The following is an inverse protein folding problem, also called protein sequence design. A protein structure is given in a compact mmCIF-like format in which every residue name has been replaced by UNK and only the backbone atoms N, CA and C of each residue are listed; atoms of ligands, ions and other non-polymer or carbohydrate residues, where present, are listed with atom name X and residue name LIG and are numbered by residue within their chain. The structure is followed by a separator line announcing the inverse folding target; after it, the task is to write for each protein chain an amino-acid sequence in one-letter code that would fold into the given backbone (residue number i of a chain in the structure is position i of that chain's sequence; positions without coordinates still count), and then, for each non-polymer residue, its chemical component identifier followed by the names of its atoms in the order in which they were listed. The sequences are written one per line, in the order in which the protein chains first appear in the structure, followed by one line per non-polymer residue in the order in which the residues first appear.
data_IF_748775229044
#
_entry.id   IF_748775229044
#
_cell.length_a   1.000
_cell.length_b   1.000
_cell.length_c   1.000
_cell.angle_alpha   90.00
_cell.angle_beta   90.00
_cell.angle_gamma   90.00
#
_symmetry.space_group_name_H-M   'P 1'
#
loop_
_entity.id
_entity.type
_entity.pdbx_description
1 polymer ?
#
# COMPACT_ATOMS: atom_id res chain seq x y z
N UNK A 1 -31.86 -8.30 -33.61
CA UNK A 1 -30.81 -8.61 -32.62
C UNK A 1 -30.15 -7.34 -32.05
N UNK A 2 -30.43 -7.29 -30.98
CA UNK A 2 -30.02 -5.83 -30.06
C UNK A 2 -28.84 -5.88 -29.61
N UNK A 3 -28.45 -5.09 -30.53
CA UNK A 3 -26.57 -4.58 -30.00
C UNK A 3 -26.37 -5.06 -28.29
N UNK A 4 -25.63 -5.44 -27.99
CA UNK A 4 -24.94 -5.47 -26.42
C UNK A 4 -24.49 -3.88 -26.52
N UNK A 5 -25.11 -2.99 -25.41
CA UNK A 5 -24.01 -2.01 -25.01
C UNK A 5 -23.09 -2.72 -24.03
N UNK A 6 -21.80 -2.27 -24.86
CA UNK A 6 -20.87 -2.47 -24.09
C UNK A 6 -20.84 -1.26 -22.99
N UNK A 7 -20.87 -1.61 -21.81
CA UNK A 7 -21.00 -0.71 -20.67
C UNK A 7 -19.54 -0.61 -20.38
N UNK A 8 -18.86 1.06 -20.91
CA UNK A 8 -17.32 1.12 -20.57
C UNK A 8 -17.65 1.54 -19.17
N UNK A 9 -16.75 0.41 -18.38
CA UNK A 9 -16.63 0.31 -17.03
C UNK A 9 -15.83 1.80 -16.93
N UNK A 10 -16.18 2.99 -16.49
CA UNK A 10 -15.51 4.49 -16.13
C UNK A 10 -14.11 3.46 -14.78
N UNK A 11 -13.18 3.48 -15.03
CA UNK A 11 -12.16 3.14 -13.75
C UNK A 11 -12.06 4.31 -12.95
N UNK A 12 -12.86 3.83 -11.69
CA UNK A 12 -12.66 4.52 -10.61
C UNK A 12 -11.65 5.33 -10.32
N UNK A 13 -11.22 6.33 -10.57
CA UNK A 13 -10.17 7.08 -10.20
C UNK A 13 -10.56 8.19 -8.96
N UNK A 14 -9.49 8.11 -8.12
CA UNK A 14 -9.78 9.22 -7.54
C UNK A 14 -8.73 10.67 -7.85
N UNK A 15 -9.23 11.89 -8.35
CA UNK A 15 -8.48 12.76 -8.49
C UNK A 15 -7.79 13.75 -7.89
N UNK A 16 -8.28 13.53 -6.64
CA UNK A 16 -7.25 14.55 -5.61
C UNK A 16 -6.58 13.37 -4.79
N UNK A 17 -5.32 13.75 -4.35
CA UNK A 17 -4.36 13.34 -3.60
C UNK A 17 -5.07 12.88 -2.00
N UNK A 18 -4.95 12.34 -1.36
CA UNK A 18 -5.48 11.85 0.40
C UNK A 18 -6.69 11.30 0.27
N UNK A 19 -7.08 11.21 -1.15
CA UNK A 19 -9.02 11.07 -0.26
C UNK A 19 -8.99 9.85 -0.10
N UNK A 20 -7.90 8.94 -0.66
CA UNK A 20 -8.27 7.33 -0.52
C UNK A 20 -6.92 6.44 -0.16
N UNK A 21 -6.45 6.36 0.79
CA UNK A 21 -5.34 5.78 1.07
C UNK A 21 -5.83 4.14 1.15
N UNK A 22 -5.51 3.39 0.73
CA UNK A 22 -5.23 1.68 0.87
C UNK A 22 -4.27 1.47 1.69
N UNK A 23 -4.79 0.29 2.39
CA UNK A 23 -3.62 -0.24 3.22
C UNK A 23 -3.82 -2.00 3.26
N UNK A 24 -3.18 -2.26 3.22
CA UNK A 24 -2.52 -3.91 3.35
C UNK A 24 -1.88 -4.62 3.78
N UNK A 25 -1.82 -5.67 4.03
CA UNK A 25 -0.86 -6.80 4.37
C UNK A 25 -0.14 -7.97 3.76
N UNK A 26 0.88 -7.93 3.66
CA UNK A 26 1.51 -8.70 3.03
C UNK A 26 2.00 -10.11 4.01
N UNK A 27 2.70 -11.30 3.68
CA UNK A 27 2.63 -12.14 4.27
C UNK A 27 4.15 -12.24 3.67
N UNK A 28 4.80 -12.49 4.60
CA UNK A 28 6.79 -12.71 4.10
C UNK A 28 7.25 -13.90 4.79
N UNK A 29 8.02 -14.71 3.86
CA UNK A 29 8.98 -15.83 4.05
C UNK A 29 10.18 -16.21 3.95
N UNK A 30 11.22 -16.17 4.85
CA UNK A 30 12.49 -15.93 4.43
C UNK A 30 12.95 -17.76 5.22
N UNK A 31 13.95 -17.58 4.82
CA UNK A 31 14.98 -18.40 5.55
C UNK A 31 16.46 -17.42 5.63
N UNK A 32 16.49 -17.80 7.11
CA UNK A 32 17.83 -17.25 7.90
C UNK A 32 19.33 -17.90 7.19
N UNK A 33 20.35 -17.45 7.61
CA UNK A 33 21.52 -17.84 7.34
C UNK A 33 21.72 -19.41 7.96
N UNK A 34 20.67 -19.93 8.88
CA UNK A 34 20.65 -21.49 9.15
C UNK A 34 19.57 -21.80 8.89
N UNK A 35 19.05 -21.68 7.89
CA UNK A 35 18.08 -22.38 7.13
C UNK A 35 16.50 -22.49 8.23
N UNK A 36 16.66 -21.79 8.97
CA UNK A 36 15.42 -21.55 9.58
C UNK A 36 14.35 -20.86 9.25
N UNK A 37 13.01 -20.56 9.18
CA UNK A 37 12.28 -20.14 8.54
C UNK A 37 11.47 -18.99 9.64
N UNK A 38 11.92 -17.83 8.92
CA UNK A 38 11.41 -16.33 9.39
C UNK A 38 10.08 -16.07 8.58
N UNK A 39 9.26 -15.84 9.50
CA UNK A 39 7.91 -14.60 9.25
C UNK A 39 7.90 -13.52 8.77
N UNK A 40 7.43 -12.64 8.39
CA UNK A 40 7.43 -11.29 8.59
C UNK A 40 6.24 -10.84 7.65
N UNK A 41 5.70 -9.07 7.88
CA UNK A 41 4.37 -9.14 7.46
C UNK A 41 4.95 -7.34 6.87
N UNK A 42 4.62 -7.15 5.18
CA UNK A 42 4.86 -5.95 4.97
C UNK A 42 3.37 -5.15 5.11
N UNK A 43 3.52 -4.44 5.67
CA UNK A 43 2.09 -3.02 5.66
C UNK A 43 2.62 -2.66 4.55
N UNK A 44 1.93 -1.92 3.58
CA UNK A 44 1.63 -1.28 2.37
C UNK A 44 0.39 -0.26 2.43
N UNK A 45 0.84 0.84 2.07
CA UNK A 45 0.18 1.93 1.98
C UNK A 45 -0.07 2.80 0.46
N UNK A 46 -1.10 2.75 -0.16
CA UNK A 46 -1.02 3.17 -1.24
C UNK A 46 -1.77 4.10 -1.90
N UNK A 47 -1.35 5.66 -1.85
CA UNK A 47 -2.71 6.49 -2.47
C UNK A 47 -3.34 6.33 -3.75
N UNK A 48 -4.44 6.47 -4.05
CA UNK A 48 -5.20 5.88 -5.26
C UNK A 48 -5.51 7.36 -6.41
N UNK A 49 -4.92 8.19 -6.19
CA UNK A 49 -5.09 9.35 -6.73
C UNK A 49 -3.48 9.38 -7.66
N UNK A 50 -2.22 9.17 -7.30
CA UNK A 50 -1.20 9.43 -7.16
C UNK A 50 -0.43 7.87 -7.56
N UNK A 51 -0.64 6.93 -6.98
CA UNK A 51 0.22 5.52 -6.81
C UNK A 51 1.17 6.02 -5.58
N UNK A 52 1.42 7.20 -5.06
CA UNK A 52 3.24 7.25 -4.11
C UNK A 52 2.05 5.98 -2.27
N UNK A 53 3.34 5.45 -2.84
CA UNK A 53 3.16 4.17 -1.65
C UNK A 53 4.42 4.66 -0.37
N UNK A 54 3.93 4.29 0.86
CA UNK A 54 4.85 3.66 1.97
C UNK A 54 4.89 2.61 2.29
N UNK A 55 5.80 1.79 2.58
CA UNK A 55 5.94 0.62 3.28
C UNK A 55 6.58 0.47 4.55
N UNK A 56 6.34 -0.65 4.98
CA UNK A 56 7.18 -1.27 6.50
C UNK A 56 7.15 -2.59 7.19
N UNK A 57 8.35 -3.31 7.13
CA UNK A 57 8.15 -5.01 7.75
C UNK A 57 7.99 -4.86 9.16
N UNK A 58 7.15 -5.35 9.62
CA UNK A 58 7.23 -5.81 10.90
C UNK A 58 7.09 -6.91 11.28
N UNK A 59 7.38 -7.60 12.50
CA UNK A 59 7.91 -9.46 13.09
C UNK A 59 6.31 -9.66 13.72
N UNK A 60 5.30 -9.22 13.68
CA UNK A 60 4.12 -9.61 14.57
C UNK A 60 3.25 -8.80 13.34
N UNK A 61 2.04 -9.85 13.00
CA UNK A 61 0.86 -9.27 12.34
C UNK A 61 -0.07 -8.89 13.76
N UNK A 62 0.09 -7.60 14.31
CA UNK A 62 -1.05 -7.46 15.13
C UNK A 62 -1.73 -5.66 14.80
N UNK A 63 -2.37 -5.45 15.51
CA UNK A 63 -3.52 -3.78 15.84
C UNK A 63 -2.42 -3.13 16.02
N UNK A 64 -1.54 -3.34 16.70
CA UNK A 64 -0.31 -1.93 16.96
C UNK A 64 0.60 -1.79 16.53
N UNK A 65 0.89 -2.82 15.39
CA UNK A 65 1.48 -2.50 13.88
C UNK A 65 1.21 -1.85 13.46
N UNK A 66 -0.21 -2.23 13.41
CA UNK A 66 -1.23 -1.25 11.97
C UNK A 66 -1.31 0.02 12.60
N UNK A 67 -1.69 0.54 13.38
CA UNK A 67 -1.32 1.70 14.37
C UNK A 67 -0.21 2.53 13.93
N UNK A 68 0.73 1.74 14.19
CA UNK A 68 2.33 2.70 14.03
C UNK A 68 2.82 2.52 12.52
N UNK A 69 2.26 1.72 11.77
CA UNK A 69 2.26 2.04 10.50
C UNK A 69 1.12 3.00 9.80
N UNK A 70 -0.01 3.69 10.52
CA UNK A 70 -0.79 4.78 10.42
C UNK A 70 -0.31 5.31 10.12
N UNK A 71 0.84 5.64 11.42
CA UNK A 71 0.98 7.21 12.43
C UNK A 71 2.03 7.30 11.23
N UNK A 72 3.44 6.30 10.78
CA UNK A 72 4.52 6.39 10.11
C UNK A 72 3.56 6.58 8.73
N UNK A 73 2.63 6.28 8.11
CA UNK A 73 1.97 6.77 6.66
C UNK A 73 1.54 8.07 7.03
N UNK A 74 1.20 8.63 7.80
CA UNK A 74 0.79 10.08 8.28
C UNK A 74 1.54 11.16 8.24
N UNK A 75 2.92 10.52 8.65
CA UNK A 75 4.06 11.48 8.64
C UNK A 75 4.82 11.44 7.48
N UNK A 76 4.30 10.51 6.85
CA UNK A 76 5.35 10.37 5.48
C UNK A 76 4.93 10.88 4.16
N UNK A 77 3.58 10.96 4.21
CA UNK A 77 2.94 11.75 3.21
C UNK A 77 2.77 13.04 3.71
N UNK A 78 2.95 13.98 1.89
CA UNK A 78 3.21 15.04 2.19
C UNK A 78 1.67 15.93 2.26
N UNK A 79 0.75 15.60 2.34
CA UNK A 79 -0.60 16.00 2.29
C UNK A 79 -1.35 14.88 3.40
N UNK A 80 -2.89 16.11 3.77
CA UNK A 80 -3.87 15.49 4.70
C UNK A 80 -4.38 14.19 4.31
N UNK A 81 -4.52 12.97 4.74
CA UNK A 81 -5.46 12.28 4.59
C UNK A 81 -6.94 12.16 4.90
N UNK A 82 -7.58 11.86 4.05
CA UNK A 82 -9.19 11.55 4.50
C UNK A 82 -9.72 10.32 5.10
N UNK A 83 -8.91 9.41 3.73
CA UNK A 83 -9.94 8.15 4.35
C UNK A 83 -8.85 7.22 4.05
N UNK A 84 -8.85 6.12 4.95
CA UNK A 84 -8.13 5.03 5.06
C UNK A 84 -9.01 3.90 4.23
N UNK A 85 -8.30 2.84 3.44
CA UNK A 85 -9.14 1.75 3.44
C UNK A 85 -8.43 0.05 3.50
N UNK A 86 -8.92 -0.38 4.29
CA UNK A 86 -8.44 -1.86 4.70
C UNK A 86 -9.84 -2.82 4.27
N UNK A 87 -9.41 -4.05 4.15
CA UNK A 87 -9.83 -5.04 4.18
C UNK A 87 -9.98 -5.13 5.88
N UNK A 88 -11.10 -6.54 5.64
CA UNK A 88 -11.66 -6.76 7.19
C UNK A 88 -10.73 -7.25 8.26
N UNK A 89 -9.11 -7.19 8.44
CA UNK A 89 -8.34 -7.81 8.73
C UNK A 89 -8.48 -7.96 10.28
N UNK A 90 -8.01 -8.52 11.19
CA UNK A 90 -8.15 -8.53 12.76
C UNK A 90 -7.29 -7.26 13.14
N UNK A 91 -6.33 -7.13 12.67
CA UNK A 91 -5.06 -6.02 12.80
C UNK A 91 -5.85 -4.21 12.19
N UNK A 92 -6.71 -4.13 11.64
CA UNK A 92 -7.53 -3.09 11.02
C UNK A 92 -8.63 -2.86 11.98
N UNK A 93 -9.07 -3.77 12.86
CA UNK A 93 -10.48 -3.29 13.42
C UNK A 93 -10.34 -2.57 14.99
N UNK A 94 -11.49 -2.64 16.13
CA UNK A 94 -11.43 -2.42 17.09
C UNK A 94 -10.50 -0.59 17.64
N UNK A 95 -9.47 -0.98 18.04
CA UNK A 95 -8.42 0.45 18.35
C UNK A 95 -7.60 0.54 17.12
N UNK A 96 -7.45 0.04 15.87
CA UNK A 96 -6.62 0.69 15.01
C UNK A 96 -8.09 1.69 14.15
N UNK A 97 -9.53 1.19 14.15
CA UNK A 97 -11.03 1.90 13.73
C UNK A 97 -10.64 3.26 14.67
N UNK A 98 -11.02 3.02 15.90
CA UNK A 98 -10.84 4.05 16.84
C UNK A 98 -9.88 5.21 16.75
N UNK A 99 -8.65 5.08 16.47
CA UNK A 99 -7.30 5.85 17.09
C UNK A 99 -7.29 6.62 15.14
N UNK A 100 -7.66 6.08 14.19
CA UNK A 100 -7.53 7.07 12.94
C UNK A 100 -9.40 8.20 12.81
N UNK A 101 -9.93 7.34 13.92
CA UNK A 101 -11.11 8.54 14.16
C UNK A 101 -11.23 9.69 15.03
N UNK A 102 -9.98 9.23 15.75
CA UNK A 102 -9.32 10.44 17.04
C UNK A 102 -8.37 11.50 16.26
N UNK A 103 -7.78 10.90 14.99
CA UNK A 103 -7.00 11.64 14.05
C UNK A 103 -7.86 12.56 12.92
N UNK A 104 -9.06 12.02 13.11
CA UNK A 104 -9.74 12.75 12.12
C UNK A 104 -9.78 12.13 10.58
N UNK A 105 -9.20 11.11 10.60
CA UNK A 105 -9.10 10.14 8.92
C UNK A 105 -10.59 9.12 9.12
N UNK A 106 -11.37 9.13 8.19
CA UNK A 106 -12.08 8.14 7.76
C UNK A 106 -11.88 6.60 7.48
N UNK A 107 -12.26 5.71 8.36
CA UNK A 107 -11.81 4.13 7.96
C UNK A 107 -12.76 3.83 7.53
N UNK A 108 -12.41 3.06 6.59
CA UNK A 108 -13.47 2.32 5.46
C UNK A 108 -13.47 0.70 5.37
N UNK A 109 -14.27 0.15 5.62
CA UNK A 109 -14.01 -1.50 5.12
C UNK A 109 -14.24 -1.69 3.95
N UNK A 110 -13.06 -2.75 2.98
CA UNK A 110 -13.26 -2.89 1.23
C UNK A 110 -14.12 -4.56 2.01
N UNK A 111 -15.51 -4.33 0.71
CA UNK A 111 -16.39 -5.57 1.38
C UNK A 111 -15.34 -6.64 0.34
N UNK A 112 -15.11 -7.78 0.70
CA UNK A 112 -14.35 -9.07 0.54
C UNK A 112 -15.67 -9.79 -0.99
N UNK A 113 -14.45 -9.70 -2.49
CA UNK A 113 -14.81 -10.06 -3.78
C UNK A 113 -15.62 -8.72 -4.17
N UNK A 114 -14.67 -7.44 -4.13
CA UNK A 114 -15.42 -6.38 -5.04
C UNK A 114 -13.93 -5.44 -5.67
N UNK A 115 -13.61 -6.78 -6.94
CA UNK A 115 -12.20 -6.77 -7.51
C UNK A 115 -11.72 -5.32 -8.21
N UNK A 116 -13.07 -4.53 -8.06
CA UNK A 116 -12.41 -3.26 -8.83
C UNK A 116 -11.76 -2.19 -8.25
N UNK A 117 -12.19 -2.41 -6.41
CA UNK A 117 -11.67 -1.23 -5.65
C UNK A 117 -10.18 -2.05 -5.00
N UNK A 118 -10.34 -3.35 -5.48
CA UNK A 118 -8.34 -3.88 -5.05
C UNK A 118 -7.52 -3.86 -6.09
N UNK A 119 -8.02 -3.59 -7.22
CA UNK A 119 -7.05 -3.97 -7.90
C UNK A 119 -5.84 -3.01 -8.58
N UNK A 120 -5.75 -2.52 -7.52
CA UNK A 120 -4.72 -1.63 -7.62
C UNK A 120 -3.80 -1.96 -6.67
N UNK A 121 -4.17 -2.37 -5.46
CA UNK A 121 -3.42 -2.54 -4.11
C UNK A 121 -2.62 -4.26 -4.68
N UNK A 122 -4.03 -5.16 -4.95
CA UNK A 122 -2.90 -6.61 -5.74
C UNK A 122 -2.26 -6.68 -6.27
N UNK A 123 -1.95 -5.26 -7.32
CA UNK A 123 -0.85 -5.41 -8.26
C UNK A 123 0.67 -4.94 -7.40
N UNK A 124 0.77 -4.53 -6.41
CA UNK A 124 1.61 -3.76 -5.56
C UNK A 124 2.43 -4.91 -5.16
N UNK A 125 2.17 -6.13 -4.37
CA UNK A 125 2.25 -7.03 -3.70
C UNK A 125 3.21 -7.86 -4.91
N UNK A 126 2.64 -8.19 -6.06
CA UNK A 126 3.16 -8.77 -7.36
C UNK A 126 4.38 -8.11 -7.65
N UNK A 127 4.47 -6.70 -7.79
CA UNK A 127 5.84 -5.96 -8.10
C UNK A 127 6.50 -6.16 -7.30
N UNK A 128 6.19 -6.12 -6.13
CA UNK A 128 7.49 -6.30 -4.93
C UNK A 128 7.39 -7.79 -4.87
N UNK A 129 7.04 -8.90 -5.53
CA UNK A 129 7.84 -9.86 -5.29
C UNK A 129 8.81 -10.35 -6.37
N UNK A 130 8.39 -9.93 -7.77
CA UNK A 130 9.31 -9.92 -9.39
C UNK A 130 10.33 -8.84 -9.06
N UNK A 131 10.07 -7.78 -8.59
CA UNK A 131 11.02 -6.71 -8.69
C UNK A 131 11.98 -6.33 -7.85
N UNK A 132 11.61 -7.08 -6.54
CA UNK A 132 12.59 -6.79 -5.23
C UNK A 132 12.74 -8.15 -4.13
N UNK A 133 11.45 -8.99 -3.94
CA UNK A 133 11.86 -10.14 -3.33
C UNK A 133 12.35 -11.15 -3.77
N UNK A 134 12.67 -11.66 -5.13
CA UNK A 134 13.03 -12.70 -5.83
C UNK A 134 14.64 -11.98 -6.17
N UNK A 135 15.24 -11.19 -5.71
CA UNK A 135 16.56 -10.59 -6.00
C UNK A 135 16.60 -10.04 -4.56
N UNK A 136 16.43 -10.72 -3.34
CA UNK A 136 16.87 -10.42 -1.99
C UNK A 136 17.08 -11.71 -1.07
N UNK A 137 18.40 -11.74 -0.69
CA UNK A 137 18.73 -12.51 0.64
C UNK A 137 18.56 -11.60 1.76
N UNK A 138 17.78 -12.04 2.74
CA UNK A 138 17.09 -12.06 3.61
C UNK A 138 18.45 -12.10 4.92
N UNK A 139 19.18 -11.24 5.38
CA UNK A 139 20.28 -11.33 6.19
C UNK A 139 19.85 -10.81 7.68
N UNK A 140 18.52 -9.94 7.68
CA UNK A 140 18.03 -9.92 9.28
C UNK A 140 17.35 -8.93 8.86
N UNK A 141 16.33 -8.25 10.37
CA UNK A 141 15.02 -7.10 9.99
C UNK A 141 15.96 -5.80 9.46
N UNK A 142 16.58 -5.16 10.45
CA UNK A 142 17.41 -4.12 10.00
C UNK A 142 18.10 -3.65 8.35
N UNK A 143 18.73 -5.38 7.65
CA UNK A 143 18.82 -5.02 6.73
C UNK A 143 17.93 -4.67 5.57
N UNK A 144 16.86 -5.61 6.02
CA UNK A 144 15.70 -6.00 5.41
C UNK A 144 14.90 -4.46 5.15
N UNK A 145 14.39 -3.64 6.29
CA UNK A 145 14.40 -2.33 6.52
C UNK A 145 14.69 -1.33 5.75
N UNK A 146 15.96 -1.59 5.15
CA UNK A 146 17.50 -0.26 4.92
C UNK A 146 17.26 -0.56 3.20
N UNK A 147 16.45 -1.98 2.84
CA UNK A 147 16.79 -2.33 1.44
C UNK A 147 15.10 -1.78 0.71
N UNK A 148 13.84 -2.06 1.61
CA UNK A 148 12.72 -1.85 1.36
C UNK A 148 12.75 -0.66 1.27
N UNK A 149 13.62 0.00 2.17
CA UNK A 149 12.94 2.12 2.30
C UNK A 149 13.80 2.66 0.52
N UNK A 150 14.61 1.61 0.32
CA UNK A 150 15.38 1.96 -1.12
C UNK A 150 14.67 1.68 -2.02
N UNK A 151 14.05 0.00 -2.25
CA UNK A 151 13.12 0.29 -2.75
C UNK A 151 11.55 0.93 -3.07
N UNK A 152 11.89 1.94 -1.80
CA UNK A 152 10.12 2.37 -1.56
C UNK A 152 10.08 4.15 -2.20
N UNK A 153 11.63 4.28 -2.48
CA UNK A 153 12.37 5.48 -3.20
C UNK A 153 12.17 5.27 -4.50
N UNK A 154 12.54 4.35 -4.96
CA UNK A 154 13.06 4.13 -6.32
C UNK A 154 11.60 3.77 -7.08
N UNK A 155 10.52 3.21 -6.28
CA UNK A 155 8.65 2.75 -6.74
C UNK A 155 8.72 4.05 -6.89
N UNK A 156 8.82 4.89 -5.97
CA UNK A 156 8.25 6.44 -5.59
C UNK A 156 8.88 7.72 -6.71
N UNK A 157 9.91 7.51 -6.94
CA UNK A 157 10.97 8.53 -7.73
C UNK A 157 10.93 8.28 -8.80
N UNK A 158 11.38 7.07 -9.46
CA UNK A 158 12.34 7.06 -10.79
C UNK A 158 11.63 6.03 -11.47
N UNK A 159 10.92 5.05 -10.64
CA UNK A 159 9.95 3.34 -11.46
C UNK A 159 8.97 4.25 -12.18
N UNK A 160 8.67 4.29 -13.50
CA UNK A 160 7.66 5.00 -14.55
C UNK A 160 6.43 3.71 -14.06
N UNK A 161 5.14 4.03 -13.77
CA UNK A 161 4.14 3.17 -14.13
C UNK A 161 2.83 3.18 -15.03
N UNK A 162 3.22 2.35 -15.93
CA UNK A 162 2.11 1.88 -17.03
C UNK A 162 0.60 2.69 -16.48
N UNK A 163 0.59 2.33 -15.24
CA UNK A 163 -0.99 3.16 -14.73
C UNK A 163 -1.29 4.11 -14.38
N UNK A 164 -0.44 5.10 -14.41
CA UNK A 164 -0.10 6.62 -14.63
C UNK A 164 0.49 7.43 -15.97
N UNK A 165 0.26 6.47 -16.79
CA UNK A 165 0.96 6.46 -18.31
C UNK A 165 2.66 7.46 -18.52
N UNK A 166 3.10 6.30 -17.98
CA UNK A 166 4.50 6.27 -17.52
C UNK A 166 5.51 7.18 -16.42
N UNK A 167 4.45 7.89 -15.94
CA UNK A 167 4.90 8.74 -14.98
C UNK A 167 5.55 7.97 -13.43
N UNK A 168 5.95 8.71 -12.41
CA UNK A 168 6.45 8.43 -11.47
C UNK A 168 5.25 8.79 -10.53
N UNK A 169 4.93 8.03 -9.35
CA UNK A 169 3.73 8.45 -8.47
C UNK A 169 4.38 10.41 -8.15
N UNK A 170 5.57 10.41 -7.20
CA UNK A 170 5.97 11.25 -7.30
C UNK A 170 5.73 12.92 -8.72
N UNK A 171 6.22 11.98 -9.99
CA UNK A 171 5.49 13.70 -10.90
C UNK A 171 4.07 13.60 -10.52
N UNK A 172 3.23 12.71 -10.98
CA UNK A 172 1.98 12.81 -10.48
C UNK A 172 1.57 13.81 -9.64
N UNK A 173 1.62 13.11 -8.13
CA UNK A 173 1.71 14.11 -6.76
C UNK A 173 2.41 15.39 -7.55
N UNK A 174 3.26 15.83 -7.70
CA UNK A 174 3.39 17.02 -7.72
C UNK A 174 2.81 18.00 -9.06
N UNK A 175 2.18 17.08 -10.18
CA UNK A 175 1.08 17.75 -11.10
C UNK A 175 -0.22 17.95 -10.01
N UNK A 176 -0.44 17.47 -9.14
CA UNK A 176 -2.08 17.02 -8.87
C UNK A 176 -1.97 18.43 -7.53
N UNK A 177 -0.47 18.47 -7.20
CA UNK A 177 -1.23 19.52 -6.09
C UNK A 177 -0.47 20.87 -6.51
N UNK A 178 -0.15 21.55 -7.97
CA UNK A 178 -0.60 22.48 -8.77
C UNK A 178 -1.94 23.22 -8.56
#
# INVERSE_FOLDING_TARGET
MPKKRTVLTQRYEKQVPSHHIQMDVKFLKFQDASDKKVKRYQYTAIDDATRIRALKVYKRHIQKNAINFANYVIKKFAFRIHTIRTDNGHEFQSGFHWHLGDLGIRHVYIKPRTPRLNGKVERSPKTDDIEFYQLLSYRGDVDLNKKLLRWEKFYNFTRPHAGVKGKTPYEVLREKLK
#
